data_IF_087791527414
#
_entry.id   IF_087791527414
#
_cell.length_a   1.000
_cell.length_b   1.000
_cell.length_c   1.000
_cell.angle_alpha   90.00
_cell.angle_beta   90.00
_cell.angle_gamma   90.00
#
_symmetry.space_group_name_H-M   'P 1'
#
loop_
_entity.id
_entity.type
_entity.pdbx_description
1 polymer ?
#
# COMPACT_ATOMS: atom_id res chain seq x y z
N UNK A 1 -51.82 6.48 24.09
CA UNK A 1 -50.39 6.30 24.01
C UNK A 1 -50.12 5.16 22.70
N UNK A 2 -49.96 5.84 21.79
CA UNK A 2 -49.51 4.81 20.65
C UNK A 2 -48.59 4.00 20.59
N UNK A 3 -49.56 2.68 20.45
CA UNK A 3 -48.36 1.38 20.83
C UNK A 3 -47.11 1.70 19.74
N UNK A 4 -45.56 1.42 20.52
CA UNK A 4 -44.73 1.42 20.22
C UNK A 4 -44.27 1.00 18.71
N UNK A 5 -45.17 -0.70 18.64
CA UNK A 5 -45.22 -1.28 17.24
C UNK A 5 -46.17 -0.18 16.45
N UNK A 6 -46.68 0.46 16.19
CA UNK A 6 -47.83 1.26 15.53
C UNK A 6 -46.46 2.66 15.20
N UNK A 7 -46.01 2.54 15.84
CA UNK A 7 -45.01 4.04 15.44
C UNK A 7 -43.60 3.31 14.58
N UNK A 8 -43.25 2.47 15.23
CA UNK A 8 -42.47 1.96 14.41
C UNK A 8 -42.58 1.57 13.28
N UNK A 9 -43.90 0.80 13.06
CA UNK A 9 -44.51 0.38 11.40
C UNK A 9 -44.42 1.73 10.27
N UNK A 10 -44.96 3.00 11.27
CA UNK A 10 -45.49 4.18 10.61
C UNK A 10 -43.79 4.65 9.96
N UNK A 11 -42.91 4.54 10.83
CA UNK A 11 -41.37 4.87 10.85
C UNK A 11 -40.97 3.88 9.42
N UNK A 12 -41.05 2.92 9.32
CA UNK A 12 -40.64 1.87 8.27
C UNK A 12 -40.96 2.21 7.38
N UNK A 13 -42.23 2.98 6.61
CA UNK A 13 -42.82 3.16 5.65
C UNK A 13 -42.21 4.96 5.17
N UNK A 14 -41.62 5.19 6.15
CA UNK A 14 -40.92 6.65 6.07
C UNK A 14 -39.26 6.32 5.07
N UNK A 15 -39.02 5.14 5.01
CA UNK A 15 -37.53 4.73 4.88
C UNK A 15 -37.39 4.98 3.04
N UNK A 16 -36.20 5.07 2.54
CA UNK A 16 -35.84 4.70 1.32
C UNK A 16 -36.52 3.34 0.88
N UNK A 17 -36.80 3.52 -0.72
CA UNK A 17 -36.65 2.05 -0.97
C UNK A 17 -35.34 1.30 -1.08
N UNK A 18 -33.87 2.27 -1.08
CA UNK A 18 -32.60 1.73 -1.11
C UNK A 18 -32.49 1.28 0.44
N UNK A 19 -33.19 1.34 1.76
CA UNK A 19 -33.16 0.95 2.45
C UNK A 19 -33.50 -0.21 2.70
N UNK A 20 -34.92 -0.31 2.06
CA UNK A 20 -34.84 -1.98 1.61
C UNK A 20 -33.76 -3.17 0.98
N UNK A 21 -32.99 -2.47 -0.08
CA UNK A 21 -31.70 -3.37 -0.16
C UNK A 21 -30.65 -3.54 0.74
N UNK A 22 -30.71 -2.77 2.29
CA UNK A 22 -30.19 -3.15 3.51
C UNK A 22 -30.07 -4.35 3.65
N UNK A 23 -29.25 -5.26 4.24
CA UNK A 23 -28.63 -6.75 4.60
C UNK A 23 -29.75 -6.67 6.08
N UNK A 24 -29.86 -5.81 6.59
CA UNK A 24 -30.54 -5.70 8.20
C UNK A 24 -31.86 -6.04 8.17
N UNK A 25 -32.29 -5.34 6.56
CA UNK A 25 -34.15 -6.23 6.89
C UNK A 25 -34.29 -7.34 5.82
N UNK A 26 -32.96 -7.67 4.97
CA UNK A 26 -33.80 -8.82 3.90
C UNK A 26 -32.33 -9.68 3.81
N UNK A 27 -33.05 -11.00 5.05
CA UNK A 27 -32.01 -11.95 5.61
C UNK A 27 -32.11 -12.83 4.48
N UNK A 28 -32.54 -12.58 3.49
CA UNK A 28 -32.35 -13.63 1.82
C UNK A 28 -31.65 -13.22 0.75
N UNK A 29 -30.80 -14.10 0.75
CA UNK A 29 -29.75 -13.37 -0.63
C UNK A 29 -30.48 -13.48 -1.55
N UNK A 30 -31.01 -12.69 -2.86
CA UNK A 30 -32.07 -12.55 -3.31
C UNK A 30 -31.12 -13.57 -4.67
N UNK A 31 -32.04 -14.63 -5.26
CA UNK A 31 -31.12 -15.66 -5.85
C UNK A 31 -30.98 -14.90 -7.51
N UNK A 32 -30.94 -13.77 -7.47
CA UNK A 32 -30.29 -13.18 -8.89
C UNK A 32 -29.20 -11.98 -8.36
N UNK A 33 -28.70 -11.84 -7.67
CA UNK A 33 -27.67 -11.40 -6.68
C UNK A 33 -26.44 -11.59 -7.47
N UNK A 34 -26.27 -12.66 -8.16
CA UNK A 34 -25.36 -13.10 -9.53
C UNK A 34 -24.78 -11.85 -10.09
N UNK A 35 -24.50 -11.04 -9.83
CA UNK A 35 -23.69 -10.45 -10.49
C UNK A 35 -22.73 -10.99 -11.31
N UNK A 36 -22.95 -12.03 -12.40
CA UNK A 36 -22.21 -13.14 -13.09
C UNK A 36 -21.27 -11.74 -13.46
N UNK A 37 -20.25 -11.88 -12.96
CA UNK A 37 -18.56 -11.51 -13.58
C UNK A 37 -18.02 -13.10 -13.44
N UNK A 38 -18.35 -13.64 -14.72
CA UNK A 38 -18.01 -15.10 -15.13
C UNK A 38 -16.66 -14.92 -14.65
N UNK A 39 -16.28 -13.91 -14.67
CA UNK A 39 -14.62 -13.77 -14.71
C UNK A 39 -14.18 -13.84 -13.43
N UNK A 40 -14.88 -14.46 -11.93
CA UNK A 40 -14.45 -14.15 -11.39
C UNK A 40 -13.71 -15.57 -10.48
N UNK A 41 -12.86 -15.14 -9.73
CA UNK A 41 -12.38 -16.08 -9.22
C UNK A 41 -11.97 -16.35 -7.84
N UNK A 42 -11.64 -17.11 -7.21
CA UNK A 42 -11.80 -16.78 -5.66
C UNK A 42 -10.88 -17.78 -4.76
N UNK A 43 -8.95 -17.59 -4.62
CA UNK A 43 -8.32 -18.31 -4.27
C UNK A 43 -8.21 -18.30 -2.46
N UNK A 44 -8.26 -19.41 -1.41
CA UNK A 44 -8.35 -19.04 -0.52
C UNK A 44 -6.47 -18.61 -0.23
N UNK A 45 -6.33 -18.22 0.87
CA UNK A 45 -5.11 -18.09 0.87
C UNK A 45 -4.54 -18.62 2.49
N UNK A 46 -5.54 -18.12 3.44
CA UNK A 46 -5.29 -18.32 4.73
C UNK A 46 -6.48 -18.37 5.95
N UNK A 47 -6.74 -19.21 6.85
CA UNK A 47 -7.19 -19.51 7.84
C UNK A 47 -7.08 -19.72 9.04
N UNK A 48 -7.07 -18.35 10.03
CA UNK A 48 -6.58 -18.52 11.50
C UNK A 48 -7.62 -18.42 12.53
N UNK A 49 -7.24 -18.43 13.75
CA UNK A 49 -8.69 -17.63 14.52
C UNK A 49 -9.30 -16.62 14.57
N UNK A 50 -8.28 -15.68 14.45
CA UNK A 50 -8.77 -13.92 14.15
C UNK A 50 -9.82 -13.72 12.83
N UNK A 51 -9.85 -14.44 11.94
CA UNK A 51 -10.44 -14.56 10.59
C UNK A 51 -9.67 -15.41 9.34
N UNK A 52 -10.17 -15.36 8.35
CA UNK A 52 -9.96 -15.79 6.96
C UNK A 52 -9.63 -14.98 6.23
N UNK A 53 -8.68 -15.23 4.66
CA UNK A 53 -8.36 -14.18 3.99
C UNK A 53 -7.96 -14.83 2.52
N UNK A 54 -8.24 -14.24 1.59
CA UNK A 54 -8.57 -15.18 -0.35
C UNK A 54 -7.84 -13.68 -1.10
N UNK A 55 -7.76 -14.39 -1.65
CA UNK A 55 -7.22 -13.57 -3.00
C UNK A 55 -8.41 -13.43 -4.29
N UNK A 56 -8.81 -12.50 -4.53
CA UNK A 56 -10.03 -12.13 -5.39
C UNK A 56 -9.64 -11.97 -6.88
N UNK A 57 -9.54 -12.56 -7.82
CA UNK A 57 -9.18 -12.56 -9.45
C UNK A 57 -10.36 -12.03 -10.48
N UNK A 58 -10.33 -11.14 -10.49
CA UNK A 58 -11.45 -10.78 -11.43
C UNK A 58 -10.58 -10.97 -13.10
N UNK A 59 -10.91 -11.67 -13.78
CA UNK A 59 -10.69 -12.01 -15.42
C UNK A 59 -10.98 -10.12 -15.92
N UNK A 60 -9.94 -9.72 -16.17
CA UNK A 60 -10.54 -8.46 -17.38
C UNK A 60 -11.03 -8.24 -18.34
N UNK A 61 -12.32 -7.72 -19.15
CA UNK A 61 -12.61 -7.68 -20.48
C UNK A 61 -11.69 -8.14 -21.64
N UNK A 62 -11.00 -7.00 -21.16
CA UNK A 62 -9.44 -7.31 -22.33
C UNK A 62 -8.84 -8.27 -22.19
N UNK A 63 -8.61 -9.69 -21.62
CA UNK A 63 -8.34 -10.64 -21.87
C UNK A 63 -8.26 -12.00 -22.59
N UNK A 64 -9.49 -11.01 -24.06
CA UNK A 64 -9.37 -11.80 -25.06
C UNK A 64 -8.18 -11.69 -26.29
N UNK A 65 -7.20 -10.36 -25.22
CA UNK A 65 -6.10 -10.21 -26.38
C UNK A 65 -4.93 -10.70 -25.53
N UNK A 66 -3.88 -11.22 -26.22
CA UNK A 66 -3.08 -12.13 -25.61
C UNK A 66 -1.77 -11.04 -25.03
N UNK A 67 -1.86 -9.93 -25.00
CA UNK A 67 -0.38 -8.46 -24.76
C UNK A 67 -1.28 -7.95 -23.72
N UNK A 68 -1.32 -8.13 -22.64
CA UNK A 68 -0.80 -7.10 -21.40
C UNK A 68 0.72 -6.93 -21.63
N UNK A 69 1.14 -5.19 -21.25
CA UNK A 69 2.30 -5.05 -21.15
C UNK A 69 2.36 -4.97 -19.79
N UNK A 70 3.51 -6.19 -19.79
CA UNK A 70 4.40 -6.31 -18.25
C UNK A 70 5.04 -4.76 -17.81
N UNK A 71 4.24 -3.86 -17.33
CA UNK A 71 5.40 -3.03 -16.57
C UNK A 71 6.26 -3.51 -16.23
N UNK A 72 7.37 -3.61 -16.68
CA UNK A 72 8.38 -3.45 -16.12
C UNK A 72 8.35 -3.27 -14.35
N UNK A 73 8.48 -3.59 -14.08
CA UNK A 73 8.96 -3.82 -12.24
C UNK A 73 10.55 -2.89 -12.50
N UNK A 74 10.86 -2.03 -12.13
CA UNK A 74 12.09 -1.17 -11.57
C UNK A 74 13.09 -2.48 -11.47
N UNK A 75 14.23 -2.47 -12.66
CA UNK A 75 15.39 -3.51 -12.25
C UNK A 75 15.42 -4.03 -10.70
N UNK A 76 15.13 -4.89 -10.68
CA UNK A 76 15.94 -5.36 -9.16
C UNK A 76 17.26 -5.17 -8.91
N UNK A 77 17.93 -3.90 -8.24
CA UNK A 77 19.05 -3.72 -8.37
C UNK A 77 19.61 -4.54 -7.58
N UNK A 78 20.41 -5.54 -8.02
CA UNK A 78 21.29 -5.82 -6.83
C UNK A 78 21.87 -5.62 -5.77
N UNK A 79 21.76 -5.60 -4.69
CA UNK A 79 22.09 -5.11 -3.36
C UNK A 79 23.94 -5.03 -3.59
N UNK A 80 24.33 -3.77 -3.36
CA UNK A 80 25.54 -3.45 -3.35
C UNK A 80 26.45 -4.53 -2.56
N UNK A 81 27.55 -5.44 -2.89
CA UNK A 81 27.97 -6.45 -1.64
C UNK A 81 28.73 -5.38 -0.16
N UNK A 82 28.96 -6.20 1.23
CA UNK A 82 29.05 -5.75 2.06
C UNK A 82 30.71 -5.10 1.70
N UNK A 83 31.57 -5.59 1.33
CA UNK A 83 32.49 -5.14 0.57
C UNK A 83 32.70 -3.73 0.29
N UNK A 84 31.78 -3.20 -1.13
CA UNK A 84 31.61 -2.28 -2.10
C UNK A 84 31.17 -1.38 -0.87
N UNK A 85 30.14 -1.46 -0.28
CA UNK A 85 30.04 -0.71 1.05
C UNK A 85 30.87 0.01 1.36
N UNK A 86 31.59 -1.00 2.20
CA UNK A 86 32.66 -0.70 3.36
C UNK A 86 33.41 0.58 2.43
N UNK A 87 33.88 -0.23 0.97
CA UNK A 87 34.76 0.60 0.47
C UNK A 87 34.33 2.14 -0.25
N UNK A 88 32.84 2.13 -0.64
CA UNK A 88 32.48 3.57 -0.34
C UNK A 88 32.81 4.35 0.99
N UNK A 89 32.43 4.02 2.14
CA UNK A 89 32.04 4.77 3.55
C UNK A 89 33.78 5.04 3.64
N UNK A 90 34.42 4.34 3.33
CA UNK A 90 35.79 4.35 3.49
C UNK A 90 36.68 5.77 2.96
N UNK A 91 36.28 5.73 1.29
CA UNK A 91 36.06 6.71 0.47
C UNK A 91 35.62 8.07 0.94
N UNK A 92 34.38 8.21 1.73
CA UNK A 92 33.94 9.36 1.98
C UNK A 92 34.46 9.68 3.03
N UNK A 93 35.21 9.06 3.97
CA UNK A 93 35.82 9.19 5.37
C UNK A 93 37.12 9.67 4.83
N UNK A 94 38.42 9.27 3.92
CA UNK A 94 39.52 10.11 3.45
C UNK A 94 38.58 11.07 3.21
N UNK A 95 38.08 11.47 2.13
CA UNK A 95 37.62 13.10 1.83
C UNK A 95 37.52 13.72 2.51
N UNK A 96 37.04 13.15 3.80
CA UNK A 96 36.44 14.66 5.09
C UNK A 96 37.88 14.68 5.84
N UNK A 97 38.48 13.72 5.97
CA UNK A 97 39.79 13.76 6.92
C UNK A 97 40.72 14.95 6.35
N UNK A 98 40.37 14.51 4.52
CA UNK A 98 41.57 15.99 3.57
C UNK A 98 41.00 17.08 3.74
N UNK A 99 39.40 16.78 3.65
CA UNK A 99 39.09 18.73 4.00
C UNK A 99 39.46 18.83 5.29
N UNK A 100 39.18 18.69 5.89
CA UNK A 100 39.67 19.00 7.25
C UNK A 100 41.31 19.27 7.36
N UNK A 101 42.27 18.53 7.28
CA UNK A 101 43.54 18.44 7.03
C UNK A 101 43.73 19.79 6.59
N UNK A 102 43.23 19.80 5.44
CA UNK A 102 42.99 21.42 4.62
C UNK A 102 42.71 22.66 4.80
N UNK A 103 41.44 22.51 5.52
CA UNK A 103 41.05 23.63 6.83
C UNK A 103 42.37 23.73 7.66
N UNK A 104 42.28 22.87 8.45
CA UNK A 104 43.55 23.24 9.84
C UNK A 104 44.64 23.68 9.36
N UNK A 105 45.27 23.25 8.13
CA UNK A 105 47.01 24.17 7.89
C UNK A 105 46.34 25.67 7.73
N UNK A 106 44.96 25.78 6.60
CA UNK A 106 44.90 27.08 6.35
C UNK A 106 44.58 28.09 7.64
N UNK A 107 43.87 27.57 8.77
CA UNK A 107 43.80 28.05 9.63
C UNK A 107 45.05 28.62 10.73
N UNK A 108 45.93 27.55 10.41
CA UNK A 108 47.12 27.53 11.00
C UNK A 108 48.14 28.92 10.45
N UNK A 109 48.11 29.10 9.43
CA UNK A 109 48.81 30.08 7.94
C UNK A 109 48.55 31.10 9.03
N UNK A 110 46.68 31.34 8.47
CA UNK A 110 45.79 32.83 9.21
C UNK A 110 46.46 33.16 10.73
N UNK A 111 46.82 32.36 11.79
CA UNK A 111 47.14 32.18 12.83
C UNK A 111 48.47 32.81 12.85
N UNK A 112 49.71 32.75 12.24
CA UNK A 112 50.34 32.96 12.43
C UNK A 112 50.77 34.39 11.28
N UNK A 113 50.34 34.79 10.34
CA UNK A 113 49.75 35.61 9.65
C UNK A 113 49.65 36.89 10.50
N UNK A 114 48.29 36.86 11.15
CA UNK A 114 47.95 37.83 12.27
C UNK A 114 48.76 38.02 13.58
N UNK A 115 50.00 36.62 14.11
CA UNK A 115 50.46 37.27 15.10
C UNK A 115 51.82 37.61 14.70
N UNK A 116 52.43 37.66 13.41
CA UNK A 116 53.90 38.63 13.24
C UNK A 116 53.82 40.29 12.51
#
# INVERSE_FOLDING_TARGET
>A
MASTLSAYKEKMKELSVLSLICSCFYTQPHPNTVYQYGDMEVKQLDKRASGQSFEVILKSPSDLSPESPMLSSPPKKKDASLEELQKRLEAAEERRKELHAAEVRRNKEQREEMSG
#
